data_IF_539290319845
#
_entry.id   IF_539290319845
#
_cell.length_a   1.000
_cell.length_b   1.000
_cell.length_c   1.000
_cell.angle_alpha   90.00
_cell.angle_beta   90.00
_cell.angle_gamma   90.00
#
_symmetry.space_group_name_H-M   'P 1'
#
loop_
_entity.id
_entity.type
_entity.pdbx_description
1 polymer ?
#
# COMPACT_ATOMS: atom_id res chain seq x y z
N UNK A 1 -1.68 -28.56 20.56
CA UNK A 1 -2.54 -28.00 20.28
C UNK A 1 -2.24 -26.33 19.83
N UNK A 2 -1.62 -25.86 19.32
CA UNK A 2 -0.73 -24.69 19.57
C UNK A 2 -1.49 -23.20 18.46
N UNK A 3 -2.31 -23.43 17.59
CA UNK A 3 -2.96 -22.80 16.79
C UNK A 3 -3.96 -22.23 16.12
N UNK A 4 -4.48 -22.85 17.09
CA UNK A 4 -6.08 -22.79 17.06
C UNK A 4 -7.25 -21.38 16.81
N UNK A 5 -6.39 -20.69 17.96
CA UNK A 5 -6.91 -19.36 18.71
C UNK A 5 -5.95 -17.88 17.41
N UNK A 6 -5.39 -17.99 16.51
CA UNK A 6 -4.99 -16.97 16.04
C UNK A 6 -6.40 -16.66 14.78
N UNK A 7 -6.56 -17.27 14.19
CA UNK A 7 -7.99 -16.96 13.00
C UNK A 7 -9.27 -17.33 13.48
N UNK A 8 -10.32 -17.22 12.99
CA UNK A 8 -12.20 -17.35 13.58
C UNK A 8 -12.35 -18.16 12.17
N UNK A 9 -12.04 -18.55 11.07
CA UNK A 9 -12.10 -19.26 10.25
C UNK A 9 -11.44 -19.30 9.07
N UNK A 10 -11.15 -20.11 8.50
CA UNK A 10 -10.06 -20.27 7.52
C UNK A 10 -10.88 -20.83 6.13
N UNK A 11 -10.58 -20.66 4.86
CA UNK A 11 -11.51 -21.20 3.87
C UNK A 11 -10.58 -21.72 2.71
N UNK A 12 -10.76 -23.04 2.02
CA UNK A 12 -9.77 -23.37 0.79
C UNK A 12 -10.71 -23.42 -0.56
N UNK A 13 -9.97 -22.79 -1.52
CA UNK A 13 -10.94 -22.73 -2.74
C UNK A 13 -10.06 -23.32 -3.64
N UNK A 14 -10.87 -24.28 -4.98
CA UNK A 14 -10.21 -25.02 -5.79
C UNK A 14 -9.21 -24.96 -6.69
N UNK A 15 -9.01 -23.06 -6.69
CA UNK A 15 -8.01 -22.31 -7.35
C UNK A 15 -6.30 -23.01 -6.43
N UNK A 16 -6.96 -22.76 -4.88
CA UNK A 16 -5.75 -23.07 -4.39
C UNK A 16 -5.73 -22.03 -3.50
N UNK A 17 -6.44 -20.91 -3.63
CA UNK A 17 -6.52 -19.77 -2.93
C UNK A 17 -7.20 -19.89 -1.67
N UNK A 18 -6.26 -19.29 -0.41
CA UNK A 18 -7.21 -19.94 0.84
C UNK A 18 -7.86 -18.05 1.57
N UNK A 19 -8.16 -18.02 2.02
CA UNK A 19 -9.25 -16.87 2.55
C UNK A 19 -9.44 -17.37 4.00
N UNK A 20 -8.75 -16.96 5.20
CA UNK A 20 -8.50 -16.84 6.26
C UNK A 20 -9.27 -15.25 6.93
N UNK A 21 -10.14 -15.33 7.67
CA UNK A 21 -10.88 -14.14 8.57
C UNK A 21 -10.43 -13.83 10.33
N UNK A 22 -9.90 -12.83 10.62
CA UNK A 22 -9.62 -13.08 11.73
C UNK A 22 -11.00 -12.27 12.91
N UNK A 23 -10.63 -12.74 14.43
CA UNK A 23 -11.73 -11.89 14.86
C UNK A 23 -11.98 -10.81 15.03
N UNK A 24 -10.95 -10.04 14.81
CA UNK A 24 -10.96 -8.53 14.45
C UNK A 24 -11.82 -8.23 12.95
N UNK A 25 -12.10 -9.24 12.39
CA UNK A 25 -13.19 -9.34 10.83
C UNK A 25 -12.12 -8.88 9.76
N UNK A 26 -10.49 -8.39 9.98
CA UNK A 26 -9.92 -8.44 8.61
C UNK A 26 -9.66 -10.15 8.13
N UNK A 27 -9.95 -9.92 6.93
CA UNK A 27 -10.22 -10.93 5.91
C UNK A 27 -8.49 -11.43 5.62
N UNK A 28 -7.85 -12.10 5.38
CA UNK A 28 -6.38 -12.10 4.76
C UNK A 28 -7.15 -13.81 3.51
N UNK A 29 -6.23 -12.78 2.08
CA UNK A 29 -6.46 -13.69 1.28
C UNK A 29 -4.96 -14.48 0.60
N UNK A 30 -4.83 -15.52 1.00
CA UNK A 30 -3.35 -15.98 0.75
C UNK A 30 -3.64 -16.33 -1.12
N UNK A 31 -2.68 -16.33 -2.10
CA UNK A 31 -3.14 -16.90 -3.55
C UNK A 31 -2.07 -17.64 -3.76
N UNK A 32 -2.29 -18.45 -4.77
CA UNK A 32 -1.32 -19.72 -5.08
C UNK A 32 0.17 -19.33 -5.67
N UNK A 33 -0.06 -18.17 -5.79
CA UNK A 33 1.02 -16.95 -6.43
C UNK A 33 2.28 -16.82 -5.52
N UNK A 34 1.99 -16.47 -4.47
CA UNK A 34 2.87 -15.91 -3.61
C UNK A 34 2.17 -14.65 -3.15
N UNK A 35 1.15 -13.97 -3.74
CA UNK A 35 0.69 -12.97 -3.67
C UNK A 35 -0.32 -12.96 -2.07
N UNK A 36 -0.18 -11.96 -1.86
CA UNK A 36 -1.35 -11.70 -0.39
C UNK A 36 -2.39 -10.37 -0.56
N UNK A 37 -3.64 -10.63 0.18
CA UNK A 37 -4.27 -9.83 0.13
C UNK A 37 -4.99 -9.28 1.86
N UNK A 38 -5.03 -8.16 2.15
CA UNK A 38 -5.90 -8.14 3.09
C UNK A 38 -6.70 -7.04 3.68
N UNK A 39 -7.89 -7.42 3.76
CA UNK A 39 -9.02 -6.30 3.74
C UNK A 39 -9.36 -6.04 5.58
N UNK A 40 -9.73 -4.81 5.64
CA UNK A 40 -9.82 -4.53 6.93
C UNK A 40 -10.96 -3.99 7.08
N UNK A 41 -11.38 -4.10 8.50
CA UNK A 41 -12.77 -3.49 8.76
C UNK A 41 -13.26 -1.88 8.18
N UNK A 42 -11.92 -1.04 8.48
CA UNK A 42 -12.15 0.07 8.18
C UNK A 42 -12.46 0.05 6.21
N UNK A 43 -12.52 -0.71 5.50
CA UNK A 43 -12.13 -0.81 4.25
C UNK A 43 -10.87 -0.43 3.30
N UNK A 44 -10.12 -0.70 4.28
CA UNK A 44 -8.50 -0.74 4.18
C UNK A 44 -8.35 -2.16 2.99
N UNK A 45 -7.43 -1.77 2.44
CA UNK A 45 -7.04 -2.77 1.50
C UNK A 45 -5.89 -3.05 1.15
N UNK A 46 -4.76 -4.07 1.81
CA UNK A 46 -3.27 -4.20 2.00
C UNK A 46 -2.87 -5.22 0.72
N UNK A 47 -2.26 -5.01 -0.27
CA UNK A 47 -2.06 -6.03 -1.03
C UNK A 47 -0.43 -6.17 -1.33
N UNK A 48 0.27 -7.03 -0.93
CA UNK A 48 1.45 -7.77 -0.71
C UNK A 48 1.49 -8.52 -1.91
N UNK A 49 2.67 -7.89 -2.98
CA UNK A 49 3.13 -8.62 -4.13
C UNK A 49 4.21 -9.79 -4.14
N UNK A 50 4.45 -10.17 -4.93
CA UNK A 50 5.16 -11.44 -4.85
C UNK A 50 6.91 -10.54 -4.63
N UNK A 51 7.34 -9.56 -5.26
CA UNK A 51 8.55 -9.30 -5.18
C UNK A 51 8.69 -8.16 -3.97
N UNK A 52 7.67 -8.45 -2.91
CA UNK A 52 7.70 -7.78 -1.60
C UNK A 52 7.18 -6.38 -1.79
N UNK A 53 6.60 -5.82 -2.70
CA UNK A 53 5.58 -4.57 -3.01
C UNK A 53 4.81 -4.53 -2.37
N UNK A 54 3.97 -3.32 -1.42
CA UNK A 54 3.07 -3.32 -0.74
C UNK A 54 2.19 -1.96 -2.04
N UNK A 55 0.72 -2.62 -2.07
CA UNK A 55 0.08 -1.50 -2.24
C UNK A 55 -1.27 -1.56 -1.24
N UNK A 56 -1.06 -0.27 -0.59
CA UNK A 56 -2.72 0.25 0.35
C UNK A 56 -3.40 1.16 -0.52
N UNK A 57 -4.78 0.07 -0.59
CA UNK A 57 -6.03 1.22 -0.77
C UNK A 57 -6.32 1.84 0.14
N UNK A 58 -6.87 2.95 0.91
CA UNK A 58 -7.90 3.63 1.76
C UNK A 58 -8.96 3.88 1.35
N UNK A 59 -10.02 3.66 2.49
CA UNK A 59 -11.58 3.72 1.86
C UNK A 59 -11.79 5.58 1.43
N UNK A 60 -11.06 5.95 1.42
CA UNK A 60 -11.05 7.38 1.27
C UNK A 60 -10.32 8.21 -0.04
N UNK A 61 -10.13 6.67 -1.26
CA UNK A 61 -9.57 7.13 -1.87
C UNK A 61 -8.03 6.96 -2.44
N UNK A 62 -7.45 7.63 -1.33
CA UNK A 62 -6.20 7.26 -1.52
C UNK A 62 -5.43 6.09 -1.51
N UNK A 63 -3.71 5.85 -2.15
CA UNK A 63 -3.43 4.92 -2.71
C UNK A 63 -1.88 5.26 -2.07
N UNK A 64 -1.16 4.16 -1.50
CA UNK A 64 -0.13 3.77 -1.55
C UNK A 64 0.57 2.84 -1.93
N UNK A 65 2.04 3.06 -2.48
CA UNK A 65 2.67 2.15 -3.25
C UNK A 65 4.28 2.48 -2.23
N UNK A 66 4.45 1.20 -1.21
CA UNK A 66 5.64 1.01 -0.85
C UNK A 66 6.52 -0.22 -1.59
N UNK A 67 7.48 0.32 -2.26
CA UNK A 67 8.90 -0.43 -2.41
C UNK A 67 10.17 -0.32 -2.00
N UNK A 68 11.21 -1.11 -2.27
CA UNK A 68 12.07 -1.46 -1.63
C UNK A 68 13.28 0.36 -1.57
N UNK A 69 12.85 1.26 -2.59
CA UNK A 69 13.20 2.49 -2.95
C UNK A 69 12.60 3.58 -3.16
N UNK A 70 11.57 3.56 -2.42
CA UNK A 70 10.51 4.58 -2.41
C UNK A 70 9.17 4.49 -1.95
N UNK A 71 8.58 4.86 -1.07
CA UNK A 71 7.28 5.18 -0.41
C UNK A 71 6.62 6.10 -1.55
N UNK A 72 5.47 5.76 -2.34
CA UNK A 72 3.85 6.69 -3.35
C UNK A 72 3.27 6.76 -2.80
N UNK A 73 2.31 7.95 -2.00
CA UNK A 73 1.50 7.88 -2.34
C UNK A 73 0.51 9.17 -3.44
N UNK A 74 -0.66 8.34 -3.46
CA UNK A 74 -1.54 9.07 -5.17
C UNK A 74 -2.60 9.39 -3.45
N UNK A 75 -3.17 10.60 -4.47
CA UNK A 75 -3.98 11.35 -3.53
C UNK A 75 -5.41 11.53 -4.51
N UNK A 76 -6.73 11.64 -3.93
CA UNK A 76 -7.95 11.66 -4.83
C UNK A 76 -8.00 13.03 -5.90
N UNK A 77 -7.12 13.51 -5.28
CA UNK A 77 -7.77 15.27 -6.35
C UNK A 77 -6.43 15.42 -7.46
N UNK A 78 -5.29 13.79 -7.61
CA UNK A 78 -4.67 13.57 -8.64
C UNK A 78 -3.01 14.17 -7.90
N UNK A 79 -3.20 14.65 -7.00
CA UNK A 79 -1.69 14.95 -6.26
C UNK A 79 -0.80 13.61 -6.24
N UNK A 80 0.23 13.32 -6.23
CA UNK A 80 1.31 12.02 -6.35
C UNK A 80 2.42 12.94 -5.38
N UNK A 81 2.82 12.20 -4.14
CA UNK A 81 3.81 12.20 -3.17
C UNK A 81 4.71 11.21 -3.40
N UNK A 82 6.14 11.47 -3.52
CA UNK A 82 6.80 9.73 -3.78
C UNK A 82 8.12 10.48 -2.64
N UNK A 83 8.40 9.55 -1.59
CA UNK A 83 9.49 9.90 -0.74
C UNK A 83 10.59 8.98 -0.91
N UNK A 84 11.48 8.90 -1.40
CA UNK A 84 12.33 7.72 -1.93
C UNK A 84 13.50 7.94 -0.51
N UNK A 85 14.15 6.42 -0.49
CA UNK A 85 15.14 5.58 0.70
C UNK A 85 16.26 7.04 0.82
N UNK A 86 17.01 7.77 -0.08
CA UNK A 86 17.41 8.49 0.12
C UNK A 86 17.40 9.61 0.70
N UNK A 87 15.85 9.86 1.11
CA UNK A 87 15.21 11.10 1.83
C UNK A 87 14.78 12.12 0.95
N UNK A 88 15.33 12.26 -0.15
CA UNK A 88 14.27 12.65 -1.30
C UNK A 88 12.82 12.54 -1.70
N UNK A 89 12.19 14.27 -1.46
CA UNK A 89 10.59 13.95 -1.52
C UNK A 89 10.33 15.04 -2.92
N UNK A 90 9.46 13.87 -3.48
CA UNK A 90 9.00 14.30 -4.62
C UNK A 90 7.46 14.72 -4.54
N UNK A 91 6.68 15.92 -5.12
CA UNK A 91 5.29 16.45 -4.96
C UNK A 91 5.09 16.89 -6.79
N UNK A 92 3.97 15.88 -7.67
CA UNK A 92 3.50 16.10 -9.28
C UNK A 92 1.95 16.31 -8.37
N UNK A 93 2.20 17.71 -8.46
CA UNK A 93 0.51 17.76 -8.58
C UNK A 93 -0.16 18.02 -9.92
N UNK A 94 -1.87 18.11 -9.88
CA UNK A 94 -2.55 17.90 -10.87
C UNK A 94 -2.15 19.02 -11.91
N UNK A 95 -1.40 20.45 -11.60
CA UNK A 95 -1.71 21.24 -12.56
C UNK A 95 -0.71 21.17 -13.57
N UNK A 96 0.68 20.24 -12.90
CA UNK A 96 1.77 19.47 -13.84
C UNK A 96 2.50 20.81 -13.34
N UNK A 97 2.43 21.28 -11.73
CA UNK A 97 4.46 21.59 -10.94
C UNK A 97 4.53 20.39 -10.41
N UNK A 98 6.15 20.19 -10.56
CA UNK A 98 6.90 19.71 -9.46
C UNK A 98 7.48 19.83 -8.45
N UNK A 99 6.92 19.83 -7.62
CA UNK A 99 8.41 20.36 -6.39
C UNK A 99 9.28 19.05 -5.54
N UNK A 100 10.66 19.98 -5.41
CA UNK A 100 11.36 18.28 -5.35
C UNK A 100 12.44 18.97 -4.09
N UNK A 101 12.58 18.27 -3.11
CA UNK A 101 13.23 18.59 -1.78
C UNK A 101 14.35 17.47 -1.57
N UNK A 102 14.93 17.85 -0.86
CA UNK A 102 16.38 16.78 -0.20
C UNK A 102 15.76 16.50 1.44
N UNK A 103 16.14 15.44 1.88
CA UNK A 103 16.40 14.90 2.98
C UNK A 103 15.76 15.84 4.23
N UNK A 104 16.70 17.54 4.16
CA UNK A 104 16.30 17.83 5.41
C UNK A 104 14.74 19.44 4.82
N UNK A 105 14.69 18.72 3.56
CA UNK A 105 13.01 19.74 3.60
C UNK A 105 13.37 21.05 2.11
N UNK A 106 15.30 21.31 1.99
CA UNK A 106 15.48 22.37 0.94
C UNK A 106 14.83 22.28 -0.20
N UNK A 107 14.31 22.78 -0.50
CA UNK A 107 13.72 22.74 -2.06
C UNK A 107 14.87 22.89 -3.08
N UNK A 108 15.35 21.39 -3.74
CA UNK A 108 16.18 21.85 -4.87
C UNK A 108 15.46 22.11 -6.44
N UNK A 109 14.06 22.07 -6.33
CA UNK A 109 13.58 22.12 -7.73
C UNK A 109 12.12 22.45 -7.27
N UNK A 110 11.65 23.18 -8.14
CA UNK A 110 10.24 24.13 -7.98
C UNK A 110 9.73 24.56 -9.38
N UNK A 111 9.50 23.29 -10.60
CA UNK A 111 8.51 23.94 -11.48
C UNK A 111 7.65 24.82 -11.52
N UNK A 112 7.11 26.14 -11.79
CA UNK A 112 6.46 27.09 -12.41
C UNK A 112 5.40 26.31 -13.33
N UNK A 113 4.15 27.02 -13.35
CA UNK A 113 3.28 26.94 -14.29
C UNK A 113 3.88 27.36 -15.59
#
# INVERSE_FOLDING_TARGET
NTYSNLFSTEKHFPDGRKEITFPDQTIKNLFPDGQEESIFPDGTIVRVQRDGNKIIEFNNGQRELHTAQFKRREYPDGTVKTVYTNGHQETKYTSGRIRVKDKDGNVLMDTKL
#
